data_IF_665212001053
#
_entry.id   IF_665212001053
#
_cell.length_a   1.000
_cell.length_b   1.000
_cell.length_c   1.000
_cell.angle_alpha   90.00
_cell.angle_beta   90.00
_cell.angle_gamma   90.00
#
_symmetry.space_group_name_H-M   'P 1'
#
loop_
_entity.id
_entity.type
_entity.pdbx_description
1 polymer ?
#
# COMPACT_ATOMS: atom_id res chain seq x y z
N UNK A 1 -25.12 7.23 31.39
CA UNK A 1 -25.16 7.24 30.09
C UNK A 1 -25.28 6.25 29.15
N UNK A 2 -26.38 6.24 28.40
CA UNK A 2 -26.57 4.61 27.73
C UNK A 2 -25.87 4.19 26.93
N UNK A 3 -26.04 2.52 27.02
CA UNK A 3 -25.53 1.51 26.51
C UNK A 3 -25.65 1.24 25.20
N UNK A 4 -26.49 2.00 24.81
CA UNK A 4 -26.98 2.77 22.85
C UNK A 4 -25.80 3.30 22.36
N UNK A 5 -24.72 3.95 23.47
CA UNK A 5 -24.44 4.88 22.64
C UNK A 5 -22.84 4.12 22.32
N UNK A 6 -22.65 2.80 22.88
CA UNK A 6 -21.21 2.10 22.58
C UNK A 6 -21.13 1.44 21.57
N UNK A 7 -22.31 0.73 20.57
CA UNK A 7 -22.46 0.16 19.29
C UNK A 7 -22.83 0.89 18.40
N UNK A 8 -22.93 2.35 18.10
CA UNK A 8 -22.77 2.87 17.05
C UNK A 8 -21.62 3.43 16.29
N UNK A 9 -20.26 2.67 16.03
CA UNK A 9 -19.90 2.54 14.59
C UNK A 9 -20.56 2.28 13.73
N UNK A 10 -20.88 3.62 12.85
CA UNK A 10 -21.32 3.34 11.29
C UNK A 10 -20.17 2.32 10.94
N UNK A 11 -20.55 1.42 9.93
CA UNK A 11 -19.76 0.26 9.71
C UNK A 11 -18.66 1.47 8.51
N UNK A 12 -18.93 2.11 7.80
CA UNK A 12 -18.85 3.21 7.07
C UNK A 12 -17.16 4.07 7.99
N UNK A 13 -17.45 4.65 8.99
CA UNK A 13 -16.91 5.15 9.82
C UNK A 13 -15.68 4.23 10.16
N UNK A 14 -16.22 2.93 10.71
CA UNK A 14 -15.33 1.78 10.88
C UNK A 14 -14.25 1.48 10.06
N UNK A 15 -14.71 1.79 8.84
CA UNK A 15 -13.66 1.16 7.66
C UNK A 15 -13.04 2.36 7.65
N UNK A 16 -13.27 3.87 7.27
CA UNK A 16 -12.54 4.80 7.13
C UNK A 16 -11.16 5.03 8.20
N UNK A 17 -11.23 4.07 9.43
CA UNK A 17 -10.71 4.07 10.76
C UNK A 17 -9.78 3.34 10.68
N UNK A 18 -9.37 2.35 9.90
CA UNK A 18 -8.76 1.28 9.37
C UNK A 18 -9.56 0.50 10.17
N UNK A 19 -10.54 0.51 10.61
CA UNK A 19 -11.43 -0.68 11.94
C UNK A 19 -11.71 -1.71 11.37
N UNK A 20 -11.66 -2.86 11.35
CA UNK A 20 -12.06 -3.93 11.07
C UNK A 20 -13.86 -4.07 11.65
N UNK A 21 -15.08 -3.87 10.53
CA UNK A 21 -16.21 -4.19 10.83
C UNK A 21 -16.69 -4.78 11.55
N UNK A 22 -16.17 -6.24 11.65
CA UNK A 22 -16.38 -7.71 12.63
C UNK A 22 -15.80 -7.15 13.85
N UNK A 23 -14.67 -7.29 13.52
CA UNK A 23 -13.78 -7.00 15.13
C UNK A 23 -13.73 -6.39 16.00
N UNK A 24 -14.04 -5.09 15.26
CA UNK A 24 -13.43 -3.94 16.16
C UNK A 24 -12.22 -3.43 16.06
N UNK A 25 -11.27 -4.12 15.56
CA UNK A 25 -10.07 -3.73 15.65
C UNK A 25 -9.41 -3.08 14.21
N UNK A 26 -8.19 -1.79 14.75
CA UNK A 26 -7.60 -1.60 14.09
C UNK A 26 -6.37 -3.00 13.46
N UNK A 27 -6.21 -2.82 12.06
CA UNK A 27 -4.92 -3.88 11.39
C UNK A 27 -5.92 -5.31 11.82
N UNK A 28 -7.02 -5.96 11.92
CA UNK A 28 -7.26 -6.99 12.61
C UNK A 28 -6.99 -8.04 11.79
N UNK A 29 -5.99 -8.82 12.09
CA UNK A 29 -5.37 -10.05 10.62
C UNK A 29 -6.44 -11.20 10.79
N UNK A 30 -7.48 -10.86 10.58
CA UNK A 30 -8.89 -12.17 11.11
C UNK A 30 -8.31 -13.05 9.64
N UNK A 31 -8.02 -14.28 10.20
CA UNK A 31 -7.72 -15.47 8.63
C UNK A 31 -9.33 -15.61 8.15
N UNK A 32 -9.33 -15.52 6.92
CA UNK A 32 -9.65 -16.33 6.06
C UNK A 32 -11.16 -17.09 6.65
N UNK A 33 -12.33 -16.23 6.59
CA UNK A 33 -13.18 -16.83 6.28
C UNK A 33 -14.31 -16.37 4.93
N UNK A 34 -13.92 -17.10 4.13
CA UNK A 34 -14.43 -16.83 2.61
C UNK A 34 -15.85 -16.65 2.69
N UNK A 35 -16.90 -17.05 3.67
CA UNK A 35 -18.15 -16.34 4.02
C UNK A 35 -18.55 -14.91 4.27
N UNK A 36 -17.35 -14.36 4.91
CA UNK A 36 -16.94 -12.84 5.35
C UNK A 36 -16.52 -12.08 3.99
N UNK A 37 -15.76 -12.28 3.46
CA UNK A 37 -15.13 -12.00 1.78
C UNK A 37 -16.74 -11.46 1.21
N UNK A 38 -17.71 -13.13 0.91
CA UNK A 38 -18.92 -12.77 0.15
C UNK A 38 -19.55 -11.47 0.75
N UNK A 39 -19.59 -12.01 1.84
CA UNK A 39 -21.23 -10.54 2.95
C UNK A 39 -20.10 -9.22 2.58
N UNK A 40 -18.87 -9.12 2.15
CA UNK A 40 -18.52 -7.96 2.06
C UNK A 40 -18.45 -7.55 0.92
N UNK A 41 -18.66 -8.34 -0.10
CA UNK A 41 -18.57 -7.95 -1.56
C UNK A 41 -20.04 -7.21 -1.90
N UNK A 42 -20.97 -8.45 -1.12
CA UNK A 42 -22.56 -8.02 -0.88
C UNK A 42 -22.90 -6.78 -0.51
N UNK A 43 -21.99 -6.66 0.48
CA UNK A 43 -21.89 -5.10 1.19
C UNK A 43 -21.69 -4.04 0.26
N UNK A 44 -20.71 -3.66 -0.68
CA UNK A 44 -20.48 -3.37 -1.29
C UNK A 44 -20.69 -2.69 -2.18
N UNK A 45 -21.63 -3.61 -3.00
CA UNK A 45 -22.21 -4.23 -4.06
C UNK A 45 -23.40 -2.96 -4.10
N UNK A 46 -23.97 -3.14 -2.96
CA UNK A 46 -24.93 -2.39 -2.50
C UNK A 46 -24.66 -0.73 -2.06
N UNK A 47 -23.70 -0.15 -1.81
CA UNK A 47 -22.97 0.56 -1.26
C UNK A 47 -23.16 1.61 -2.46
N UNK A 48 -22.12 0.80 -3.70
CA UNK A 48 -21.75 1.68 -5.46
C UNK A 48 -22.85 1.88 -5.48
N UNK A 49 -24.21 1.27 -5.56
CA UNK A 49 -25.76 1.78 -5.94
C UNK A 49 -26.35 2.66 -5.37
N UNK A 50 -25.86 3.28 -4.05
CA UNK A 50 -26.16 4.60 -2.86
C UNK A 50 -26.95 3.64 -2.11
N UNK A 51 -27.83 2.20 -1.80
CA UNK A 51 -29.09 1.75 -1.42
C UNK A 51 -28.09 1.49 0.30
N UNK A 52 -28.13 2.49 0.91
CA UNK A 52 -27.66 2.62 1.97
C UNK A 52 -28.41 1.58 2.91
N UNK A 53 -29.87 1.81 2.78
CA UNK A 53 -30.70 0.74 3.74
C UNK A 53 -30.51 -0.68 3.37
N UNK A 54 -30.06 -1.12 2.56
CA UNK A 54 -29.51 -2.50 1.86
C UNK A 54 -28.50 -2.83 2.56
N UNK A 55 -27.92 -1.97 2.53
CA UNK A 55 -26.24 -2.05 3.47
C UNK A 55 -26.40 -2.52 4.60
N UNK A 56 -26.99 -1.57 5.21
CA UNK A 56 -27.08 -1.68 6.58
C UNK A 56 -27.79 -2.95 6.78
N UNK A 57 -29.05 -3.31 5.92
CA UNK A 57 -29.20 -5.20 6.16
C UNK A 57 -28.70 -5.81 6.22
N UNK A 58 -27.63 -6.02 5.01
CA UNK A 58 -26.33 -7.03 4.88
C UNK A 58 -25.63 -7.28 5.82
N UNK A 59 -25.19 -6.25 6.50
CA UNK A 59 -24.20 -5.36 7.55
C UNK A 59 -24.85 -6.56 8.68
N UNK A 60 -26.50 -6.27 9.32
CA UNK A 60 -26.98 -6.54 10.29
C UNK A 60 -27.00 -8.02 10.16
N UNK A 61 -27.67 -8.36 8.62
CA UNK A 61 -28.39 -10.18 8.98
C UNK A 61 -26.84 -11.04 8.16
N UNK A 62 -26.09 -10.40 8.25
CA UNK A 62 -24.81 -11.49 7.42
C UNK A 62 -23.91 -11.12 8.08
N UNK A 63 -23.16 -10.01 8.61
CA UNK A 63 -21.81 -9.79 9.23
C UNK A 63 -21.98 -9.45 10.66
N UNK A 64 -22.86 -8.71 11.34
CA UNK A 64 -22.89 -9.34 12.58
C UNK A 64 -23.68 -11.09 13.37
N UNK A 65 -24.01 -12.13 12.57
CA UNK A 65 -23.71 -12.79 12.85
C UNK A 65 -22.79 -13.65 12.50
N UNK A 66 -21.34 -13.22 11.46
CA UNK A 66 -20.45 -13.38 11.28
C UNK A 66 -19.57 -13.38 12.56
N UNK A 67 -19.79 -12.08 12.93
CA UNK A 67 -18.61 -11.88 14.12
C UNK A 67 -19.37 -12.10 15.28
N UNK A 68 -20.02 -12.57 15.79
CA UNK A 68 -20.69 -13.27 16.92
C UNK A 68 -20.51 -14.91 16.78
N UNK A 69 -20.23 -15.56 15.57
CA UNK A 69 -20.29 -16.90 15.71
C UNK A 69 -18.55 -16.63 16.11
N UNK A 70 -17.86 -16.01 15.39
CA UNK A 70 -16.05 -15.79 14.86
C UNK A 70 -15.91 -15.57 16.61
N UNK A 71 -16.30 -14.78 17.42
CA UNK A 71 -16.05 -13.99 18.77
C UNK A 71 -17.32 -14.66 19.55
N UNK A 72 -17.86 -15.64 19.92
CA UNK A 72 -18.26 -16.59 21.01
C UNK A 72 -17.50 -16.88 22.28
N UNK A 73 -17.69 -16.23 23.24
CA UNK A 73 -16.91 -15.90 24.75
C UNK A 73 -15.89 -17.22 24.51
N UNK A 74 -15.13 -17.11 24.52
CA UNK A 74 -13.69 -18.18 24.75
C UNK A 74 -12.44 -17.97 24.71
N UNK A 75 -11.91 -17.32 23.04
CA UNK A 75 -10.67 -16.81 22.33
C UNK A 75 -10.33 -15.42 22.62
N UNK A 76 -9.05 -15.83 23.18
CA UNK A 76 -7.82 -14.81 23.19
C UNK A 76 -8.48 -13.68 22.47
N UNK A 77 -7.94 -12.56 23.02
CA UNK A 77 -8.17 -11.17 22.40
C UNK A 77 -8.84 -10.15 23.52
N UNK A 78 -8.75 -10.03 24.97
CA UNK A 78 -9.68 -8.95 25.45
C UNK A 78 -8.95 -7.52 25.70
N UNK A 79 -9.71 -6.84 24.67
CA UNK A 79 -10.08 -5.11 25.39
C UNK A 79 -9.11 -4.49 25.58
N UNK A 80 -8.02 -4.48 26.41
CA UNK A 80 -7.07 -4.05 27.41
C UNK A 80 -6.34 -3.39 26.83
N UNK A 81 -5.42 -4.18 25.63
CA UNK A 81 -4.67 -3.56 24.85
C UNK A 81 -5.30 -2.70 23.64
N UNK A 82 -6.50 -2.57 23.43
CA UNK A 82 -7.51 -1.74 22.21
C UNK A 82 -6.91 -0.31 23.10
N UNK A 83 -6.93 -0.19 23.92
CA UNK A 83 -7.37 1.50 24.33
C UNK A 83 -5.89 2.22 24.29
N UNK A 84 -5.06 1.47 24.33
CA UNK A 84 -3.98 2.16 24.39
C UNK A 84 -3.37 2.14 22.91
N UNK A 85 -3.39 1.76 22.27
CA UNK A 85 -3.01 1.39 21.28
C UNK A 85 -4.16 3.12 19.95
N UNK A 86 -4.79 2.90 20.00
CA UNK A 86 -5.95 3.52 19.31
C UNK A 86 -6.14 5.11 20.09
N UNK A 87 -5.18 5.17 20.91
CA UNK A 87 -5.14 6.76 21.31
C UNK A 87 -3.39 7.27 20.64
N UNK A 88 -2.72 6.32 20.09
CA UNK A 88 -1.28 6.57 19.85
C UNK A 88 -1.11 6.53 17.77
N UNK A 89 -2.47 6.00 16.98
CA UNK A 89 -1.68 5.82 15.97
C UNK A 89 -1.64 7.29 14.92
N UNK A 90 -1.29 7.34 14.55
CA UNK A 90 -0.85 8.51 12.89
C UNK A 90 -2.25 7.79 11.94
N UNK A 91 -2.37 9.42 11.09
CA UNK A 91 -3.53 8.68 9.96
C UNK A 91 -2.55 7.71 9.05
N UNK A 92 -3.38 6.47 9.22
CA UNK A 92 -3.69 5.22 8.44
C UNK A 92 -4.75 5.12 7.76
N UNK A 93 -4.86 5.39 6.52
CA UNK A 93 -6.02 4.96 5.30
C UNK A 93 -6.42 3.49 4.90
N UNK A 94 -7.08 3.04 5.11
CA UNK A 94 -7.45 1.90 4.94
C UNK A 94 -7.72 1.63 3.09
N UNK A 95 -7.71 0.64 2.54
CA UNK A 95 -8.30 0.44 0.89
C UNK A 95 -9.22 0.57 0.76
N UNK A 96 -10.43 0.86 1.79
CA UNK A 96 -11.98 1.86 2.19
C UNK A 96 -11.77 2.62 2.26
N UNK A 97 -11.05 3.23 2.79
CA UNK A 97 -10.74 4.97 3.15
C UNK A 97 -10.44 5.48 2.01
N UNK A 98 -9.55 4.78 0.96
CA UNK A 98 -9.26 5.13 -0.74
C UNK A 98 -10.12 4.94 -1.57
N UNK A 99 -11.46 3.76 -1.61
CA UNK A 99 -12.95 3.59 -2.28
C UNK A 99 -13.24 4.90 -1.53
N UNK A 100 -13.89 5.10 -0.77
CA UNK A 100 -14.41 6.24 0.10
C UNK A 100 -14.24 7.94 -0.84
N UNK A 101 -12.62 7.70 -0.33
CA UNK A 101 -12.23 8.97 -0.87
C UNK A 101 -12.71 9.08 -2.63
N UNK A 102 -12.37 8.49 -3.54
CA UNK A 102 -12.87 7.71 -4.98
C UNK A 102 -14.27 7.92 -4.87
N UNK A 103 -15.64 7.44 -4.17
CA UNK A 103 -16.85 7.99 -3.85
C UNK A 103 -17.01 9.49 -3.46
N UNK A 104 -16.31 9.86 -2.83
CA UNK A 104 -16.85 11.63 -2.63
C UNK A 104 -16.36 12.57 -3.29
N UNK A 105 -15.40 11.82 -4.47
CA UNK A 105 -16.15 12.70 -6.12
C UNK A 105 -14.69 14.22 -6.02
N UNK A 106 -14.05 13.88 -4.79
CA UNK A 106 -12.99 15.37 -4.69
C UNK A 106 -11.33 15.04 -5.92
N UNK A 107 -11.64 14.02 -6.38
CA UNK A 107 -10.53 13.75 -7.17
C UNK A 107 -9.20 14.01 -6.61
N UNK A 108 -8.65 14.31 -5.30
CA UNK A 108 -7.83 14.98 -5.00
C UNK A 108 -7.00 14.15 -5.00
N UNK A 109 -5.31 14.00 -5.50
CA UNK A 109 -4.19 13.29 -4.93
C UNK A 109 -3.90 12.88 -3.31
N UNK A 110 -3.88 11.66 -3.47
CA UNK A 110 -3.23 11.26 -1.70
C UNK A 110 -1.93 10.54 -2.20
N UNK A 111 -1.13 11.42 -0.82
CA UNK A 111 0.00 10.66 -0.92
C UNK A 111 0.26 9.44 -0.11
N UNK A 112 1.73 8.61 -0.59
CA UNK A 112 2.18 7.79 0.77
C UNK A 112 2.04 7.90 2.11
N UNK A 113 2.63 9.11 2.30
CA UNK A 113 2.14 9.83 3.29
C UNK A 113 1.01 10.01 4.63
N UNK A 114 -0.53 10.50 3.77
CA UNK A 114 -1.77 10.52 3.78
C UNK A 114 -2.31 9.05 4.07
N UNK A 115 -1.88 8.59 2.85
CA UNK A 115 -2.30 6.86 3.33
C UNK A 115 -1.82 6.08 4.50
N UNK A 116 -0.62 6.46 5.23
CA UNK A 116 -0.08 6.04 5.84
C UNK A 116 1.07 4.70 5.98
N UNK A 117 1.27 4.32 4.64
CA UNK A 117 2.40 3.55 4.02
C UNK A 117 3.85 4.14 3.40
N UNK A 118 3.74 5.28 3.16
CA UNK A 118 5.29 5.45 3.25
C UNK A 118 6.80 4.67 3.98
N UNK A 119 6.27 4.61 4.94
CA UNK A 119 7.58 4.03 5.51
C UNK A 119 8.11 2.21 5.22
N UNK A 120 6.41 1.79 4.85
CA UNK A 120 6.74 0.41 4.82
C UNK A 120 6.68 0.03 3.12
N UNK A 121 6.21 1.05 2.11
CA UNK A 121 6.71 1.37 0.81
C UNK A 121 8.47 1.01 0.74
N UNK A 122 8.94 2.24 1.34
CA UNK A 122 10.28 2.40 1.48
C UNK A 122 10.99 1.26 2.02
N UNK A 123 10.51 0.03 2.87
CA UNK A 123 11.22 -0.88 3.56
C UNK A 123 11.15 -1.74 2.11
N UNK A 124 10.16 -1.65 1.33
CA UNK A 124 9.64 -2.60 0.64
C UNK A 124 11.20 -2.59 -0.56
N UNK A 125 11.58 -1.39 -1.14
CA UNK A 125 12.77 -1.35 -1.96
C UNK A 125 14.10 -2.46 -1.18
N UNK A 126 14.01 -2.50 0.04
CA UNK A 126 15.19 -2.82 0.52
C UNK A 126 15.47 -4.37 0.87
N UNK A 127 13.72 -5.00 0.99
CA UNK A 127 13.11 -6.10 1.23
C UNK A 127 13.68 -6.70 0.05
N UNK A 128 14.65 -8.11 0.55
CA UNK A 128 14.95 -9.74 -0.52
C UNK A 128 13.57 -10.47 -0.60
N UNK A 129 13.02 -10.84 -1.60
CA UNK A 129 12.03 -11.34 -1.86
C UNK A 129 10.75 -10.83 -2.37
N UNK A 130 10.31 -9.57 -2.38
CA UNK A 130 9.53 -8.54 -2.27
C UNK A 130 8.96 -8.54 -3.42
N UNK A 131 7.51 -7.81 -3.45
CA UNK A 131 6.98 -8.55 -5.01
C UNK A 131 6.94 -9.69 -6.09
N UNK A 132 7.07 -10.54 -4.99
CA UNK A 132 7.54 -12.02 -5.52
C UNK A 132 8.87 -12.25 -6.55
N UNK A 133 10.09 -11.43 -6.33
CA UNK A 133 11.33 -11.54 -6.68
C UNK A 133 12.19 -12.21 -6.00
N UNK A 134 12.58 -12.90 -6.26
CA UNK A 134 13.40 -14.16 -5.56
C UNK A 134 15.51 -13.75 -5.65
N UNK A 135 15.04 -13.01 -6.31
CA UNK A 135 16.43 -12.24 -6.47
C UNK A 135 17.01 -10.87 -6.09
N UNK A 136 17.34 -11.21 -4.91
CA UNK A 136 17.61 -9.50 -3.92
C UNK A 136 16.57 -8.30 -4.00
N UNK A 137 16.59 -7.51 -3.67
CA UNK A 137 15.48 -6.43 -3.19
C UNK A 137 15.88 -5.40 -4.80
N UNK A 138 14.43 -4.16 -4.71
CA UNK A 138 14.87 -3.59 -5.98
C UNK A 138 16.45 -2.75 -5.76
N UNK A 139 16.71 -2.22 -4.73
CA UNK A 139 17.26 -1.24 -4.66
C UNK A 139 18.99 -2.17 -4.76
N UNK A 140 18.87 -3.25 -4.39
CA UNK A 140 20.30 -4.01 -4.73
C UNK A 140 20.59 -4.54 -6.21
N UNK A 141 19.36 -4.80 -6.91
CA UNK A 141 19.11 -5.13 -8.47
C UNK A 141 19.53 -3.54 -9.23
N UNK A 142 19.00 -2.86 -8.77
CA UNK A 142 19.37 -1.60 -9.28
C UNK A 142 20.85 -0.88 -9.05
N UNK A 143 21.20 -0.95 -7.91
CA UNK A 143 22.62 -1.12 -8.16
C UNK A 143 23.68 -1.60 -8.50
N UNK A 144 23.41 -3.45 -8.74
CA UNK A 144 23.72 -4.03 -9.66
C UNK A 144 23.74 -3.88 -10.90
N UNK A 145 22.41 -3.01 -11.32
CA UNK A 145 22.55 -2.67 -13.15
C UNK A 145 23.86 -1.67 -13.25
N UNK A 146 23.62 -0.47 -12.35
CA UNK A 146 24.41 0.55 -12.31
C UNK A 146 25.98 0.17 -11.99
N UNK A 147 26.24 -0.76 -11.46
CA UNK A 147 27.66 -1.47 -11.66
C UNK A 147 28.32 -1.81 -12.57
N UNK A 148 27.13 -2.83 -13.43
CA UNK A 148 27.44 -2.94 -15.18
C UNK A 148 27.60 -2.34 -16.01
N UNK A 149 27.26 -0.64 -15.36
CA UNK A 149 27.17 0.47 -15.82
C UNK A 149 26.07 0.13 -17.48
N UNK A 150 24.91 -0.61 -16.72
CA UNK A 150 23.60 -0.53 -18.00
C UNK A 150 22.88 0.70 -17.71
N UNK A 151 22.59 1.41 -17.01
CA UNK A 151 21.95 2.36 -16.62
C UNK A 151 21.83 3.05 -15.31
N UNK A 152 21.38 4.29 -15.03
CA UNK A 152 21.65 4.96 -13.83
C UNK A 152 19.65 6.08 -13.36
N UNK A 153 19.40 4.52 -14.19
CA UNK A 153 17.46 5.23 -13.71
C UNK A 153 17.35 3.91 -13.71
N UNK A 154 15.74 3.86 -13.24
CA UNK A 154 14.56 2.61 -13.88
C UNK A 154 13.37 3.17 -13.48
N UNK A 155 12.07 2.73 -13.95
CA UNK A 155 10.64 2.61 -13.94
C UNK A 155 10.22 1.01 -14.35
N UNK A 156 9.60 1.01 -12.94
CA UNK A 156 9.06 -0.25 -13.51
C UNK A 156 7.47 -0.67 -12.73
N UNK A 157 6.46 -1.15 -12.99
CA UNK A 157 5.65 -2.10 -12.18
C UNK A 157 6.06 -2.98 -11.44
N UNK A 158 5.10 -2.53 -10.45
CA UNK A 158 4.95 -3.71 -9.16
C UNK A 158 3.64 -4.10 -8.58
N UNK A 159 3.23 -5.40 -8.44
CA UNK A 159 1.65 -5.81 -7.56
C UNK A 159 2.30 -5.24 -6.19
N UNK A 160 1.77 -4.28 -5.60
CA UNK A 160 1.53 -3.80 -3.87
C UNK A 160 0.68 -4.79 -3.41
N UNK A 161 -0.49 -5.46 -4.21
CA UNK A 161 -1.34 -6.23 -3.04
C UNK A 161 -0.71 -7.53 -2.98
N UNK A 162 0.44 -7.90 -3.76
CA UNK A 162 1.48 -9.25 -3.07
C UNK A 162 2.08 -9.10 -1.71
N UNK A 163 2.08 -7.37 -1.38
CA UNK A 163 2.67 -7.28 -0.21
C UNK A 163 1.88 -6.84 1.34
N UNK A 164 0.81 -7.43 0.84
CA UNK A 164 -0.32 -6.97 1.65
C UNK A 164 -0.30 -7.99 3.04
N UNK A 165 -0.83 -7.28 4.35
CA UNK A 165 -0.71 -8.12 5.46
C UNK A 165 -2.43 -9.07 5.77
N UNK A 166 -3.41 -7.76 5.42
CA UNK A 166 -4.46 -8.36 5.08
C UNK A 166 -5.27 -8.31 3.60
N UNK A 167 -5.43 -9.76 3.39
CA UNK A 167 -6.81 -9.01 2.17
C UNK A 167 -7.72 -8.17 1.82
N UNK A 168 -7.93 -6.90 0.90
CA UNK A 168 -8.84 -5.97 0.78
C UNK A 168 -9.35 -4.85 1.93
N UNK A 169 -8.45 -4.92 2.89
CA UNK A 169 -8.45 -4.03 4.22
C UNK A 169 -7.00 -3.17 3.98
N UNK A 170 -5.97 -3.76 3.47
CA UNK A 170 -4.65 -3.30 3.38
C UNK A 170 -4.16 -2.19 2.74
N UNK A 171 -3.95 -1.31 2.82
CA UNK A 171 -3.78 0.01 1.48
C UNK A 171 -2.65 -0.47 0.35
N UNK A 172 -1.98 -1.13 0.86
CA UNK A 172 -1.14 -1.98 0.00
C UNK A 172 -2.13 -2.50 -1.68
N UNK A 173 -3.08 -3.20 -0.70
CA UNK A 173 -4.19 -3.94 -1.63
C UNK A 173 -4.50 -2.95 -2.57
N UNK A 174 -5.09 -1.81 -1.85
CA UNK A 174 -5.83 -0.91 -2.11
C UNK A 174 -5.07 0.01 -3.79
N UNK A 175 -3.57 -0.22 -3.35
CA UNK A 175 -2.69 0.81 -4.54
C UNK A 175 -3.06 -0.46 -5.80
N UNK A 176 -2.74 -1.77 -4.96
CA UNK A 176 -3.36 -2.88 -6.04
C UNK A 176 -0.97 -2.55 -7.02
N UNK A 177 -1.88 -2.50 -8.31
CA UNK A 177 -0.36 -2.18 -9.24
C UNK A 177 0.01 -0.80 -9.68
N UNK A 178 1.06 -0.30 -8.77
CA UNK A 178 1.87 0.75 -9.09
C UNK A 178 2.96 0.66 -9.65
N UNK A 179 3.64 2.19 -9.92
CA UNK A 179 4.72 2.38 -10.95
C UNK A 179 5.85 2.82 -9.83
N UNK A 180 7.09 2.06 -9.86
CA UNK A 180 7.94 2.84 -9.14
C UNK A 180 9.34 3.17 -10.42
N UNK A 181 9.34 4.50 -10.03
CA UNK A 181 10.66 4.78 -10.63
C UNK A 181 11.46 5.21 -9.57
N UNK A 182 13.40 4.94 -9.46
CA UNK A 182 14.44 5.59 -9.14
C UNK A 182 15.51 6.07 -10.05
N UNK A 183 15.97 6.66 -9.77
CA UNK A 183 17.46 7.78 -10.25
C UNK A 183 18.27 8.13 -9.32
N UNK A 184 19.90 7.93 -9.96
CA UNK A 184 20.89 8.17 -9.26
C UNK A 184 21.62 9.40 -9.17
N UNK A 185 21.46 10.27 -8.34
CA UNK A 185 21.91 11.92 -8.57
C UNK A 185 23.02 12.21 -7.18
N UNK A 186 23.34 13.09 -7.04
CA UNK A 186 24.45 13.50 -6.53
C UNK A 186 25.74 12.65 -5.91
N UNK A 187 26.23 12.18 -7.00
CA UNK A 187 27.25 10.83 -7.00
C UNK A 187 28.80 11.61 -7.19
N UNK A 188 28.91 10.59 -6.07
CA UNK A 188 30.90 11.31 -5.88
C UNK A 188 31.14 9.78 -6.49
N UNK A 189 32.53 9.73 -6.21
CA UNK A 189 33.43 8.40 -6.65
C UNK A 189 34.88 9.01 -5.99
N UNK A 190 35.25 7.66 -5.18
CA UNK A 190 36.50 8.04 -4.69
C UNK A 190 37.07 6.45 -5.19
N UNK A 191 38.51 6.67 -5.34
CA UNK A 191 39.34 5.52 -6.07
C UNK A 191 39.73 4.65 -4.99
N UNK A 192 39.05 3.21 -5.12
CA UNK A 192 39.64 2.26 -4.29
C UNK A 192 39.74 1.08 -4.92
N UNK A 193 40.90 0.91 -4.62
CA UNK A 193 41.75 -0.56 -5.01
C UNK A 193 41.77 -0.57 -6.25
N UNK A 194 41.12 -0.93 -7.67
CA UNK A 194 41.46 -1.51 -8.92
C UNK A 194 40.05 -0.95 -9.45
N UNK A 195 39.13 -0.07 -8.62
CA UNK A 195 38.02 0.48 -8.74
C UNK A 195 37.53 1.64 -7.97
N UNK A 196 36.41 2.21 -8.20
CA UNK A 196 35.99 3.52 -7.23
C UNK A 196 35.06 2.64 -6.06
N UNK A 197 34.76 3.60 -5.29
CA UNK A 197 33.55 3.51 -4.43
C UNK A 197 32.86 5.08 -4.56
N UNK A 198 31.63 4.57 -4.84
CA UNK A 198 30.79 5.50 -5.53
C UNK A 198 28.99 5.60 -4.26
N UNK A 199 29.72 6.74 -4.06
CA UNK A 199 28.86 7.37 -3.51
C UNK A 199 27.48 8.08 -3.77
N UNK A 200 25.99 8.08 -3.39
CA UNK A 200 25.47 9.41 -4.23
C UNK A 200 23.66 8.99 -3.74
N UNK A 201 22.84 9.71 -4.17
CA UNK A 201 21.29 9.36 -3.57
C UNK A 201 20.19 9.07 -4.69
N UNK A 202 19.79 7.61 -4.31
CA UNK A 202 18.80 7.14 -5.59
C UNK A 202 17.19 8.08 -4.84
N UNK A 203 16.56 8.93 -5.99
CA UNK A 203 15.48 9.37 -5.64
C UNK A 203 14.69 8.45 -6.13
N UNK A 204 13.18 8.10 -4.91
CA UNK A 204 12.66 6.98 -5.43
C UNK A 204 11.45 7.84 -5.86
N UNK A 205 10.14 8.13 -6.96
CA UNK A 205 8.96 8.24 -6.87
C UNK A 205 8.24 6.83 -7.28
N UNK A 206 6.74 7.12 -6.65
CA UNK A 206 5.76 6.16 -6.86
C UNK A 206 4.68 6.93 -7.18
N UNK A 207 4.43 6.68 -8.42
CA UNK A 207 2.79 7.24 -8.84
C UNK A 207 1.79 5.21 -9.38
N UNK A 208 1.08 6.11 -9.25
CA UNK A 208 -0.25 5.13 -9.56
C UNK A 208 -1.55 6.02 -9.76
N UNK A 209 -2.49 5.34 -10.14
CA UNK A 209 -3.84 5.91 -10.51
C UNK A 209 -5.14 5.44 -10.31
N UNK A 210 -5.54 5.63 -9.25
CA UNK A 210 -6.81 4.46 -8.54
C UNK A 210 -7.88 4.92 -9.26
N UNK A 211 -8.60 4.17 -9.83
CA UNK A 211 -9.64 4.15 -11.29
C UNK A 211 -10.85 3.74 -10.64
N UNK A 212 -10.82 2.08 -9.89
CA UNK A 212 -11.80 1.68 -9.91
C UNK A 212 -11.54 0.68 -8.87
N UNK A 213 -12.46 0.67 -8.25
CA UNK A 213 -13.31 -0.73 -6.91
C UNK A 213 -12.68 -1.68 -7.03
N UNK A 214 -13.14 -2.41 -8.44
CA UNK A 214 -13.18 -3.76 -8.89
C UNK A 214 -11.60 -4.21 -9.29
N UNK A 215 -10.83 -3.38 -9.62
CA UNK A 215 -9.50 -3.63 -10.11
C UNK A 215 -9.13 -3.47 -8.96
N UNK A 216 -8.93 -2.59 -7.56
CA UNK A 216 -8.94 -3.38 -6.14
C UNK A 216 -9.01 -4.55 -5.72
N UNK A 217 -9.91 -5.13 -6.24
CA UNK A 217 -10.49 -6.64 -5.63
C UNK A 217 -10.44 -7.45 -6.16
N UNK A 218 -10.16 -7.12 -7.90
CA UNK A 218 -9.33 -8.26 -8.82
C UNK A 218 -11.03 -9.14 -9.35
N UNK A 219 -12.15 -8.54 -9.16
CA UNK A 219 -13.45 -8.74 -9.28
C UNK A 219 -13.96 -8.57 -10.58
N UNK A 220 -12.64 -8.04 -12.08
CA UNK A 220 -13.09 -7.90 -12.91
C UNK A 220 -12.09 -7.60 -14.30
N UNK A 221 -12.38 -7.40 -14.98
CA UNK A 221 -11.25 -6.85 -16.32
C UNK A 221 -11.19 -5.61 -16.86
N UNK A 222 -12.77 -4.97 -16.24
CA UNK A 222 -13.00 -3.85 -16.99
C UNK A 222 -13.26 -2.69 -16.24
N UNK A 223 -12.35 -1.48 -16.47
CA UNK A 223 -12.88 -0.13 -15.54
C UNK A 223 -14.24 -0.27 -15.70
N UNK A 224 -15.18 0.10 -15.58
CA UNK A 224 -16.40 0.72 -15.17
C UNK A 224 -16.64 1.58 -14.70
N UNK A 225 -15.79 2.53 -14.06
CA UNK A 225 -16.15 3.73 -13.31
C UNK A 225 -17.40 3.93 -12.68
N UNK A 226 -17.40 3.49 -11.62
CA UNK A 226 -18.73 3.33 -10.96
C UNK A 226 -19.26 4.48 -9.97
N UNK A 227 -19.28 5.45 -10.56
CA UNK A 227 -19.69 6.60 -10.88
C UNK A 227 -18.89 7.62 -9.10
N UNK A 228 -17.63 6.93 -8.91
CA UNK A 228 -16.22 7.68 -8.37
C UNK A 228 -15.45 8.67 -8.97
N UNK A 229 -14.57 9.32 -8.41
CA UNK A 229 -13.75 10.47 -9.21
C UNK A 229 -12.69 9.65 -9.35
N UNK A 230 -11.82 9.34 -10.25
CA UNK A 230 -10.54 8.64 -9.73
C UNK A 230 -9.44 9.72 -9.20
N UNK A 231 -8.40 9.22 -8.64
CA UNK A 231 -6.86 9.94 -8.25
C UNK A 231 -5.75 9.39 -8.28
N UNK A 232 -4.79 10.34 -8.35
CA UNK A 232 -3.68 10.20 -8.30
C UNK A 232 -3.20 9.34 -6.69
N UNK A 233 -1.99 8.78 -6.74
CA UNK A 233 -1.20 8.18 -5.67
C UNK A 233 -0.39 8.03 -5.93
N UNK A 234 0.66 9.15 -4.77
CA UNK A 234 2.41 9.38 -5.17
C UNK A 234 2.90 9.26 -4.05
N UNK A 235 4.12 9.42 -4.46
CA UNK A 235 5.27 9.47 -3.12
C UNK A 235 6.55 9.48 -3.53
N UNK A 236 6.93 9.85 -2.68
CA UNK A 236 8.83 10.49 -3.29
C UNK A 236 10.05 10.31 -1.69
N UNK A 237 10.53 9.72 -2.02
CA UNK A 237 11.26 9.68 -0.76
C UNK A 237 13.00 9.18 -1.84
N UNK A 238 14.03 9.40 -0.58
CA UNK A 238 15.68 9.09 -0.86
C UNK A 238 16.27 8.41 -0.08
N UNK A 239 17.46 7.43 -0.57
CA UNK A 239 18.21 6.49 0.03
C UNK A 239 19.30 7.07 -0.91
N UNK A 240 20.57 7.27 0.39
CA UNK A 240 21.75 6.80 0.23
C UNK A 240 22.11 5.62 -0.27
N UNK A 241 22.76 5.84 -1.16
CA UNK A 241 23.82 4.62 -1.52
C UNK A 241 25.34 4.49 -1.24
N UNK A 242 26.32 3.56 -1.20
CA UNK A 242 27.34 3.15 -1.36
C UNK A 242 27.72 1.95 -2.02
N UNK A 243 28.82 1.77 -2.82
CA UNK A 243 28.93 0.98 -3.23
C UNK A 243 30.06 0.84 -4.87
N UNK A 244 30.73 -0.12 -5.02
CA UNK A 244 32.00 -0.40 -5.65
C UNK A 244 31.58 -0.42 -6.90
N UNK A 245 32.46 0.16 -7.70
CA UNK A 245 32.15 -0.24 -8.83
C UNK A 245 33.56 -0.09 -9.78
N UNK A 246 33.91 -1.22 -10.74
CA UNK A 246 34.99 -1.47 -11.90
C UNK A 246 35.55 0.20 -12.24
N UNK A 247 36.75 0.44 -12.59
CA UNK A 247 37.33 1.60 -12.97
C UNK A 247 37.32 1.32 -14.58
N UNK A 248 37.20 -0.18 -15.13
CA UNK A 248 36.79 0.32 -16.53
C UNK A 248 34.98 0.72 -16.83
N UNK A 249 34.08 0.07 -16.22
CA UNK A 249 32.46 0.57 -15.87
C UNK A 249 32.31 1.75 -15.59
N UNK A 250 33.14 2.54 -14.44
CA UNK A 250 33.07 3.73 -14.23
C UNK A 250 33.94 4.89 -15.40
N UNK A 251 34.80 4.43 -15.69
CA UNK A 251 35.18 5.50 -16.62
C UNK A 251 34.79 5.20 -17.83
N UNK A 252 34.11 4.12 -18.61
CA UNK A 252 33.94 4.40 -20.07
C UNK A 252 32.13 4.48 -20.27
N UNK A 253 31.44 4.12 -19.16
CA UNK A 253 30.04 3.97 -18.88
C UNK A 253 29.13 4.94 -18.19
N UNK A 254 29.49 4.51 -16.75
CA UNK A 254 29.01 4.76 -15.78
C UNK A 254 28.59 6.78 -16.05
N UNK A 255 30.53 7.31 -16.14
CA UNK A 255 30.02 8.81 -16.44
C UNK A 255 30.08 9.37 -17.43
N UNK A 256 29.83 8.68 -18.61
CA UNK A 256 28.48 9.27 -19.88
C UNK A 256 27.03 9.26 -19.35
N UNK A 257 26.70 8.03 -18.73
CA UNK A 257 25.08 7.54 -18.03
C UNK A 257 24.90 9.12 -17.39
N UNK A 258 25.45 9.50 -16.36
CA UNK A 258 25.83 10.85 -15.59
C UNK A 258 25.81 12.06 -16.29
N UNK A 259 26.50 12.16 -17.25
CA UNK A 259 26.73 13.38 -17.98
C UNK A 259 25.34 13.61 -19.01
N UNK A 260 24.25 12.86 -19.35
CA UNK A 260 23.31 12.73 -19.64
C UNK A 260 22.02 13.13 -19.76
N UNK A 261 22.30 13.26 -18.33
CA UNK A 261 20.88 13.57 -17.23
C UNK A 261 21.38 14.76 -16.32
N UNK A 262 22.42 15.77 -16.84
CA UNK A 262 22.64 17.39 -16.35
C UNK A 262 21.93 18.05 -17.48
#
# INVERSE_FOLDING_TARGET
MSENNKMNMDFLKGLDKNICPVCGEEDCPYPRDRRGDKVIEEIMKEYTKGNMPQVKKLYISKMVPLRKANFGRGSFGSSEGFYDKAKNNKPSMSSFGMLQHFFGKSGRELTLSEIGVHDRVRGLMQKPGAFGRPEGSIQSRFISQIQRGERVDFENGYNFGLEKKVPVYDPLWGIGGAKISGSLTHVSAEKAGDGYNVSGTINYKLYDKFTDPYDTFNWGKEDINVGGEPFDITGEWKEDVNFHVDRKIFDNRLLQLLKDKK
#
